data_IF_528992163531
#
_entry.id   IF_528992163531
#
_cell.length_a   1.000
_cell.length_b   1.000
_cell.length_c   1.000
_cell.angle_alpha   90.00
_cell.angle_beta   90.00
_cell.angle_gamma   90.00
#
_symmetry.space_group_name_H-M   'P 1'
#
loop_
_entity.id
_entity.type
_entity.pdbx_description
1 polymer ?
#
# COMPACT_ATOMS: atom_id res chain seq x y z
N UNK A 1 11.13 29.67 -11.83
CA UNK A 1 10.70 28.94 -10.55
C UNK A 1 10.95 27.92 -11.53
N UNK A 2 11.91 27.26 -10.98
CA UNK A 2 12.70 25.66 -11.55
C UNK A 2 11.46 24.46 -10.68
N UNK A 3 10.93 24.20 -12.02
CA UNK A 3 9.84 23.19 -12.08
C UNK A 3 10.46 22.05 -11.43
N UNK A 4 11.11 21.72 -10.34
CA UNK A 4 11.72 20.43 -9.17
C UNK A 4 10.59 19.27 -9.72
N UNK A 5 10.99 18.03 -9.73
CA UNK A 5 10.17 16.67 -9.72
C UNK A 5 9.30 16.76 -8.36
N UNK A 6 9.96 17.45 -7.23
CA UNK A 6 8.93 17.51 -6.09
C UNK A 6 7.71 18.64 -6.30
N UNK A 7 7.87 19.49 -6.87
CA UNK A 7 6.97 21.18 -7.79
C UNK A 7 5.82 20.56 -8.01
N UNK A 8 6.23 19.21 -8.99
CA UNK A 8 5.02 19.15 -9.84
C UNK A 8 4.54 17.41 -9.30
N UNK A 9 5.38 16.50 -8.25
CA UNK A 9 4.70 15.75 -7.31
C UNK A 9 3.42 16.52 -6.85
N UNK A 10 4.11 17.79 -5.71
CA UNK A 10 2.59 18.09 -5.01
C UNK A 10 1.78 18.99 -5.80
N UNK A 11 1.87 19.12 -7.20
CA UNK A 11 1.01 19.67 -8.39
C UNK A 11 0.00 18.73 -8.97
N UNK A 12 0.51 17.57 -8.34
CA UNK A 12 -0.24 16.25 -8.72
C UNK A 12 -1.11 15.41 -8.09
N UNK A 13 -0.56 16.01 -6.50
CA UNK A 13 -1.45 15.23 -4.97
C UNK A 13 -0.93 14.75 -4.78
N UNK A 14 0.30 14.54 -4.82
CA UNK A 14 1.03 13.39 -3.98
C UNK A 14 1.82 14.36 -3.04
N UNK A 15 1.57 13.50 -1.36
CA UNK A 15 1.72 13.91 -0.22
C UNK A 15 3.75 13.80 -0.32
N UNK A 16 4.53 15.02 -0.72
CA UNK A 16 5.69 14.55 -0.59
C UNK A 16 6.60 14.99 0.83
N UNK A 17 5.45 15.54 1.95
CA UNK A 17 6.37 15.66 2.92
C UNK A 17 5.67 14.21 4.01
N UNK A 18 5.41 13.41 3.77
CA UNK A 18 5.22 12.05 4.73
C UNK A 18 5.60 10.83 3.56
N UNK A 19 6.66 10.66 3.77
CA UNK A 19 6.91 9.22 3.16
C UNK A 19 6.42 8.01 3.82
N UNK A 20 5.60 7.20 2.78
CA UNK A 20 5.43 5.79 3.16
C UNK A 20 6.32 4.91 2.67
N UNK A 21 5.94 3.66 3.30
CA UNK A 21 6.82 2.44 2.71
C UNK A 21 6.28 1.36 2.67
N UNK A 22 6.58 0.42 1.13
CA UNK A 22 6.02 -0.61 1.41
C UNK A 22 7.02 -1.41 0.80
N UNK A 23 7.12 -2.82 2.01
CA UNK A 23 7.95 -4.15 1.80
C UNK A 23 7.25 -5.15 1.27
N UNK A 24 8.41 -5.54 0.30
CA UNK A 24 8.34 -7.12 -0.42
C UNK A 24 9.20 -7.86 -0.48
N UNK A 25 8.92 -8.76 -1.34
CA UNK A 25 10.54 -9.77 -1.17
C UNK A 25 10.03 -10.13 -2.82
N UNK A 26 9.80 -9.23 -3.72
CA UNK A 26 9.70 -9.05 -4.95
C UNK A 26 9.96 -7.55 -5.47
N UNK A 27 10.99 -7.77 -6.91
CA UNK A 27 10.81 -6.57 -7.14
C UNK A 27 9.86 -5.88 -8.06
N UNK A 28 8.93 -4.44 -7.72
CA UNK A 28 8.00 -3.92 -8.31
C UNK A 28 8.19 -2.96 -9.46
N UNK A 29 7.87 -2.83 -10.16
CA UNK A 29 7.81 -2.13 -11.16
C UNK A 29 6.54 -1.48 -11.11
N UNK A 30 5.58 -1.73 -10.35
CA UNK A 30 4.31 -1.42 -10.51
C UNK A 30 3.77 -2.33 -9.19
N UNK A 31 2.51 -0.85 -8.88
CA UNK A 31 1.80 -1.96 -7.97
C UNK A 31 0.29 -2.19 -8.78
N UNK A 32 -0.01 -3.07 -8.53
CA UNK A 32 -1.26 -3.67 -9.94
C UNK A 32 -2.54 -4.54 -8.62
N UNK A 33 -3.40 -4.69 -8.74
CA UNK A 33 -4.03 -5.47 -8.35
C UNK A 33 -4.26 -6.93 -8.46
N UNK A 34 -3.70 -7.49 -10.09
CA UNK A 34 -3.04 -8.62 -10.56
C UNK A 34 -2.22 -9.43 -9.24
N UNK A 35 -0.98 -8.88 -8.95
CA UNK A 35 -0.43 -9.14 -8.14
C UNK A 35 -0.90 -9.63 -6.58
N UNK A 36 -2.28 -9.01 -6.27
CA UNK A 36 -2.26 -9.09 -4.92
C UNK A 36 -3.58 -10.06 -4.87
N UNK A 37 -3.99 -10.36 -6.28
CA UNK A 37 -5.08 -11.53 -6.64
C UNK A 37 -4.97 -12.45 -5.33
N UNK A 38 -5.77 -12.92 -4.76
CA UNK A 38 -5.31 -14.19 -4.33
C UNK A 38 -4.44 -13.99 -2.79
N UNK A 39 -4.17 -12.95 -2.70
CA UNK A 39 -3.90 -12.70 -1.18
C UNK A 39 -5.10 -11.83 -0.29
N UNK A 40 -4.54 -12.01 1.54
CA UNK A 40 -5.86 -10.67 1.91
C UNK A 40 -5.81 -9.56 1.93
N UNK A 41 -4.98 -9.06 1.07
CA UNK A 41 -4.68 -7.35 1.07
C UNK A 41 -5.30 -7.25 -1.02
N UNK A 42 -6.03 -8.15 -1.08
CA UNK A 42 -6.34 -8.15 -2.52
C UNK A 42 -7.53 -6.38 -2.59
N UNK A 43 -7.71 -5.68 -1.52
CA UNK A 43 -8.36 -4.30 -1.72
C UNK A 43 -7.69 -3.47 -2.65
N UNK A 44 -6.46 -3.53 -2.35
CA UNK A 44 -5.37 -2.41 -2.37
C UNK A 44 -3.82 -2.65 -2.05
N UNK A 45 -3.31 -1.69 -2.10
CA UNK A 45 -2.30 -2.19 -1.72
C UNK A 45 -1.57 -1.20 -0.30
N UNK A 46 -0.71 -1.95 0.38
CA UNK A 46 -1.00 -1.37 1.85
C UNK A 46 0.27 -0.90 2.10
N UNK A 47 0.52 0.46 2.54
CA UNK A 47 2.19 1.15 2.97
C UNK A 47 1.80 1.56 4.58
N UNK A 48 3.15 2.26 5.12
CA UNK A 48 3.10 2.24 6.34
C UNK A 48 4.11 3.59 6.24
N UNK A 49 3.90 4.09 7.47
CA UNK A 49 5.35 5.36 7.80
C UNK A 49 6.26 5.16 8.63
N UNK A 50 6.49 3.83 9.23
CA UNK A 50 7.24 3.03 9.56
C UNK A 50 7.84 2.31 8.86
N UNK A 51 9.30 2.37 8.77
CA UNK A 51 10.04 1.54 7.45
C UNK A 51 10.71 0.47 8.35
N UNK A 52 10.62 0.28 9.66
CA UNK A 52 11.10 -0.94 10.10
C UNK A 52 9.70 -1.85 10.39
N UNK A 53 8.48 -1.06 9.84
CA UNK A 53 7.46 -2.37 10.25
C UNK A 53 7.52 -2.53 8.37
N UNK A 54 7.48 -2.11 7.45
CA UNK A 54 7.68 -2.37 6.11
C UNK A 54 8.48 -3.29 6.10
N UNK A 55 9.33 -3.20 6.80
CA UNK A 55 10.95 -4.62 6.90
C UNK A 55 10.80 -5.60 7.13
N UNK A 56 10.02 -5.70 8.03
CA UNK A 56 9.07 -6.92 8.52
C UNK A 56 8.97 -8.37 7.55
N UNK A 57 7.82 -7.39 6.35
CA UNK A 57 7.49 -7.85 4.96
C UNK A 57 8.58 -8.18 4.05
N UNK A 58 9.72 -7.79 3.94
CA UNK A 58 10.68 -8.45 3.08
C UNK A 58 10.94 -9.72 3.26
N UNK A 59 10.91 -10.24 4.27
CA UNK A 59 11.33 -11.94 3.94
C UNK A 59 12.38 -12.43 5.16
N UNK A 60 12.79 -13.51 5.23
CA UNK A 60 13.86 -14.01 6.05
C UNK A 60 15.58 -13.98 4.79
N UNK A 61 14.63 -14.13 3.47
CA UNK A 61 16.03 -14.05 2.78
C UNK A 61 16.09 -12.42 2.09
N UNK A 62 15.56 -11.76 2.45
CA UNK A 62 16.07 -10.41 2.07
C UNK A 62 14.85 -10.14 0.94
N UNK A 63 14.51 -8.62 1.16
CA UNK A 63 14.02 -8.42 -0.38
C UNK A 63 13.94 -6.95 -0.19
N UNK A 64 12.84 -5.94 -0.56
CA UNK A 64 13.03 -4.77 -0.75
C UNK A 64 11.81 -3.87 -0.38
N UNK A 65 12.17 -2.85 0.72
CA UNK A 65 11.32 -1.67 1.38
C UNK A 65 11.90 -0.65 0.90
N UNK A 66 10.28 -0.34 -0.46
CA UNK A 66 10.41 0.91 -1.05
C UNK A 66 9.47 1.91 -1.02
N UNK A 67 10.44 3.18 -1.09
CA UNK A 67 9.57 4.10 -0.24
C UNK A 67 8.86 4.96 -1.29
N UNK A 68 7.75 5.46 -0.73
CA UNK A 68 7.28 6.17 -1.70
C UNK A 68 6.29 7.07 -1.50
N UNK A 69 5.30 8.50 -2.24
CA UNK A 69 4.97 9.20 -2.06
C UNK A 69 3.74 8.70 -2.53
N UNK A 70 2.65 8.67 -1.75
CA UNK A 70 0.99 8.91 -1.82
C UNK A 70 0.08 9.81 -2.46
N UNK A 71 -1.07 9.16 -3.10
CA UNK A 71 -2.35 10.47 -3.30
C UNK A 71 -3.41 10.04 -2.96
N UNK A 72 -3.92 10.58 -1.96
CA UNK A 72 -5.07 10.29 -1.60
C UNK A 72 -6.37 11.39 -1.27
N UNK A 73 -6.77 11.48 -2.52
CA UNK A 73 -8.08 12.96 -2.48
C UNK A 73 -9.09 12.47 -1.77
N UNK A 74 -9.20 11.33 -1.81
CA UNK A 74 -10.76 11.19 -0.81
C UNK A 74 -10.61 10.05 0.35
N UNK A 75 -9.52 10.19 1.56
CA UNK A 75 -9.17 8.88 2.24
C UNK A 75 -10.32 9.08 3.32
N UNK A 76 -10.59 7.62 3.57
CA UNK A 76 -11.23 7.36 4.77
C UNK A 76 -10.26 7.06 5.96
N UNK A 77 -10.28 8.06 7.14
CA UNK A 77 -9.80 7.90 7.97
C UNK A 77 -10.73 7.53 9.01
N UNK A 78 -9.45 6.79 10.08
CA UNK A 78 -10.01 5.35 11.24
C UNK A 78 -8.51 5.61 12.12
N UNK A 79 -9.36 6.13 13.49
CA UNK A 79 -8.26 5.77 14.41
C UNK A 79 -8.29 4.46 15.19
N UNK A 80 -7.25 3.98 15.18
CA UNK A 80 -7.37 2.18 15.26
C UNK A 80 -7.08 1.68 16.88
N UNK A 81 -6.64 3.36 17.51
CA UNK A 81 -6.09 3.28 19.22
C UNK A 81 -5.44 2.03 19.70
N UNK A 82 -4.43 1.89 18.80
CA UNK A 82 -3.26 0.56 19.31
C UNK A 82 -3.66 -0.78 19.04
N UNK A 83 -5.13 -0.81 18.15
CA UNK A 83 -5.49 -1.94 18.22
C UNK A 83 -4.65 -2.53 17.00
N UNK A 84 -4.51 -3.85 16.94
CA UNK A 84 -4.05 -4.50 15.88
C UNK A 84 -5.07 -4.74 14.13
N UNK A 85 -4.01 -4.91 13.54
CA UNK A 85 -4.54 -5.06 11.52
C UNK A 85 -5.73 -5.96 11.79
N UNK A 86 -5.39 -7.49 12.60
CA UNK A 86 -6.15 -8.54 12.61
C UNK A 86 -7.63 -8.39 13.27
N UNK A 87 -7.59 -7.75 13.93
CA UNK A 87 -8.63 -7.12 14.82
C UNK A 87 -8.51 -5.90 15.31
N UNK A 88 -9.67 -5.51 14.53
CA UNK A 88 -10.17 -3.99 14.57
C UNK A 88 -11.17 -3.69 15.55
N UNK A 89 -10.53 -3.28 16.97
CA UNK A 89 -12.21 -2.84 17.71
C UNK A 89 -13.23 -2.07 17.20
N UNK A 90 -14.59 -2.80 18.03
CA UNK A 90 -16.03 -3.06 17.61
C UNK A 90 -16.40 -1.35 17.77
N UNK A 91 -16.03 -0.71 18.09
CA UNK A 91 -16.43 0.88 18.64
C UNK A 91 -15.93 1.92 17.60
N UNK A 92 -15.16 1.09 16.61
CA UNK A 92 -14.72 2.18 14.91
C UNK A 92 -15.94 2.94 14.30
N UNK A 93 -15.46 4.41 14.31
CA UNK A 93 -16.91 4.92 13.12
C UNK A 93 -17.36 4.46 11.70
N UNK A 94 -17.32 3.15 11.95
CA UNK A 94 -17.68 2.64 10.93
C UNK A 94 -18.90 1.57 10.89
N UNK A 95 -19.79 1.55 9.92
CA UNK A 95 -20.80 0.29 9.89
C UNK A 95 -20.41 -0.61 9.77
N UNK A 96 -19.77 -1.34 11.00
CA UNK A 96 -19.64 -2.75 11.23
C UNK A 96 -20.35 -3.91 10.41
N UNK A 97 -22.07 -3.86 10.81
CA UNK A 97 -22.43 -4.75 10.63
C UNK A 97 -22.51 -4.80 8.76
N UNK A 98 -22.28 -3.91 8.01
CA UNK A 98 -22.30 -3.92 6.82
C UNK A 98 -21.25 -4.64 6.47
N UNK A 99 -19.67 -4.09 7.18
CA UNK A 99 -18.61 -4.73 6.87
C UNK A 99 -18.65 -6.23 6.82
N UNK A 100 -19.15 -6.97 7.84
CA UNK A 100 -19.49 -8.21 8.36
C UNK A 100 -20.29 -9.32 7.13
N UNK A 101 -21.65 -8.21 7.04
CA UNK A 101 -22.54 -8.78 5.63
C UNK A 101 -21.96 -8.64 4.64
N UNK A 102 -20.75 -7.53 4.37
CA UNK A 102 -19.88 -7.86 2.85
C UNK A 102 -18.80 -9.00 3.00
N UNK A 103 -18.48 -9.58 4.42
CA UNK A 103 -17.14 -10.39 4.52
C UNK A 103 -17.99 -11.65 4.24
N UNK A 104 -18.81 -12.17 4.75
CA UNK A 104 -19.91 -13.30 4.74
C UNK A 104 -19.95 -13.17 3.00
N UNK A 105 -20.78 -12.60 2.92
CA UNK A 105 -20.72 -12.55 0.89
C UNK A 105 -19.58 -12.90 0.37
N UNK A 106 -18.58 -11.74 0.27
CA UNK A 106 -17.14 -12.44 -0.28
C UNK A 106 -16.63 -13.86 0.09
N UNK A 107 -16.83 -14.39 1.21
CA UNK A 107 -16.76 -15.65 1.60
C UNK A 107 -17.68 -16.78 0.58
N UNK A 108 -19.32 -16.77 0.78
CA UNK A 108 -20.03 -17.52 -0.62
C UNK A 108 -19.30 -17.23 -1.41
N UNK A 109 -18.79 -16.03 -2.24
CA UNK A 109 -18.33 -16.24 -3.48
C UNK A 109 -17.03 -16.55 -3.58
N UNK A 110 -16.23 -17.59 -2.68
CA UNK A 110 -14.89 -18.19 -3.17
C UNK A 110 -13.62 -16.83 -2.86
N UNK A 111 -14.15 -15.22 -2.86
CA UNK A 111 -13.37 -14.33 -3.19
C UNK A 111 -12.24 -13.75 -1.97
N UNK A 112 -12.48 -14.82 -0.52
CA UNK A 112 -11.43 -14.59 0.13
C UNK A 112 -10.58 -16.32 0.15
N UNK A 113 -9.44 -15.56 0.78
CA UNK A 113 -8.57 -16.63 0.75
C UNK A 113 -8.99 -17.44 2.09
N UNK A 114 -7.96 -18.19 2.11
CA UNK A 114 -8.42 -19.83 3.52
C UNK A 114 -7.74 -19.06 4.70
N UNK A 115 -6.61 -18.17 4.53
CA UNK A 115 -5.87 -17.43 5.52
C UNK A 115 -6.83 -16.40 6.05
N UNK A 116 -8.07 -15.55 5.51
CA UNK A 116 -8.74 -15.01 5.90
C UNK A 116 -9.83 -15.43 6.63
N UNK A 117 -10.08 -16.65 6.74
CA UNK A 117 -11.15 -17.31 7.64
C UNK A 117 -10.75 -17.99 9.28
N UNK A 118 -9.04 -17.48 9.24
CA UNK A 118 -9.05 -17.30 10.42
C UNK A 118 -9.19 -16.13 11.18
N UNK A 119 -10.15 -15.30 10.85
CA UNK A 119 -10.81 -14.20 11.23
C UNK A 119 -11.90 -13.22 10.98
N UNK A 120 -12.82 -14.68 11.28
CA UNK A 120 -14.16 -14.86 10.56
C UNK A 120 -15.30 -13.93 11.88
N UNK A 121 -14.54 -13.86 12.84
CA UNK A 121 -15.31 -13.08 14.11
C UNK A 121 -14.77 -11.93 14.22
N UNK A 122 -13.85 -11.28 13.31
CA UNK A 122 -12.90 -9.95 13.61
C UNK A 122 -13.28 -9.20 11.85
N UNK A 123 -12.78 -7.93 12.15
CA UNK A 123 -12.65 -6.51 11.37
C UNK A 123 -11.06 -6.49 11.16
N UNK A 124 -10.88 -6.97 9.81
CA UNK A 124 -9.71 -6.58 9.76
C UNK A 124 -9.47 -5.28 8.94
N UNK A 125 -8.20 -4.68 8.71
CA UNK A 125 -7.62 -3.52 7.69
C UNK A 125 -8.22 -4.22 6.53
N UNK A 126 -7.98 -5.27 5.88
CA UNK A 126 -7.97 -5.44 4.78
C UNK A 126 -9.92 -5.77 4.35
N UNK A 127 -10.71 -6.04 5.54
CA UNK A 127 -12.01 -6.08 5.32
C UNK A 127 -12.60 -4.25 5.36
N UNK A 128 -12.07 -3.75 6.33
CA UNK A 128 -12.39 -2.21 6.39
C UNK A 128 -12.03 -1.64 4.79
N UNK A 129 -10.89 -2.00 3.92
CA UNK A 129 -10.36 -1.26 2.91
C UNK A 129 -10.87 -1.90 1.82
N UNK A 130 -11.86 -3.12 1.83
CA UNK A 130 -12.72 -3.55 0.68
C UNK A 130 -13.87 -2.54 0.78
N UNK A 131 -14.34 -2.83 2.23
CA UNK A 131 -15.63 -2.01 2.13
C UNK A 131 -15.64 -0.44 2.06
N UNK A 132 -14.48 0.37 2.30
CA UNK A 132 -14.34 1.72 1.83
C UNK A 132 -14.48 1.69 0.56
N UNK A 133 -13.54 1.24 -0.19
CA UNK A 133 -13.26 0.95 -2.05
C UNK A 133 -14.73 0.96 -2.69
N UNK A 134 -15.69 0.11 -2.09
CA UNK A 134 -16.95 -0.09 -2.61
C UNK A 134 -17.64 0.86 -2.26
N UNK A 135 -17.76 1.82 -1.03
CA UNK A 135 -17.99 3.09 -1.24
C UNK A 135 -17.64 4.32 -1.87
N UNK A 136 -16.57 3.90 -2.53
CA UNK A 136 -16.02 5.06 -3.18
C UNK A 136 -14.65 6.01 -2.63
N UNK A 137 -14.35 5.63 -1.49
CA UNK A 137 -13.21 6.32 -1.10
C UNK A 137 -12.16 6.08 -1.71
N UNK A 138 -10.84 6.63 -2.11
CA UNK A 138 -9.63 6.35 -2.23
C UNK A 138 -8.64 5.83 -2.16
N UNK A 139 -8.77 5.60 -0.60
CA UNK A 139 -7.70 4.94 0.50
C UNK A 139 -8.81 5.18 1.82
N UNK A 140 -7.80 4.50 2.42
CA UNK A 140 -7.91 4.41 4.11
C UNK A 140 -6.36 4.52 4.59
N UNK A 141 -6.55 5.54 5.45
CA UNK A 141 -5.36 5.70 6.42
C UNK A 141 -5.65 4.90 7.88
N UNK A 142 -5.34 3.89 8.01
CA UNK A 142 -5.32 3.40 9.73
C UNK A 142 -4.24 4.26 10.85
N UNK A 143 -5.12 5.27 11.65
CA UNK A 143 -3.62 5.55 12.71
C UNK A 143 -3.80 4.71 14.04
N UNK A 144 -2.42 4.93 14.64
CA UNK A 144 -2.13 3.91 15.54
C UNK A 144 -2.46 2.64 15.41
N UNK A 145 -1.82 1.79 14.83
CA UNK A 145 -2.08 0.51 14.54
C UNK A 145 -0.73 -0.12 15.23
N UNK A 146 -1.18 -1.17 15.66
CA UNK A 146 0.23 -2.23 16.28
C UNK A 146 0.27 -3.13 15.14
N UNK A 147 1.50 -3.12 14.25
CA UNK A 147 1.51 -3.95 12.94
C UNK A 147 2.96 -5.22 13.84
N UNK A 148 2.39 -6.71 13.70
CA UNK A 148 2.95 -7.50 14.00
C UNK A 148 4.09 -7.47 12.70
N UNK A 149 3.83 -7.10 11.73
CA UNK A 149 4.46 -7.66 10.38
C UNK A 149 4.49 -9.19 9.85
N UNK A 150 4.84 -8.80 8.77
CA UNK A 150 5.56 -9.88 7.91
C UNK A 150 5.93 -11.14 8.79
N UNK A 151 6.43 -12.52 7.94
CA UNK A 151 7.26 -13.89 8.05
C UNK A 151 8.43 -13.06 7.92
N UNK A 152 9.13 -11.57 8.00
CA UNK A 152 10.31 -11.99 8.05
C UNK A 152 11.11 -12.14 9.37
N UNK A 153 12.42 -12.45 9.01
CA UNK A 153 13.10 -12.33 10.65
C UNK A 153 12.90 -11.61 11.76
N UNK A 154 12.61 -10.69 11.27
CA UNK A 154 12.28 -9.62 12.80
C UNK A 154 10.83 -9.62 13.40
N UNK A 155 9.87 -10.38 12.67
CA UNK A 155 8.53 -10.97 12.92
C UNK A 155 8.64 -11.54 14.80
N UNK A 156 9.54 -12.48 14.84
CA UNK A 156 9.48 -12.98 16.03
C UNK A 156 10.60 -11.88 16.84
N UNK A 157 11.09 -11.45 16.89
CA UNK A 157 11.92 -10.16 17.74
C UNK A 157 11.11 -9.02 18.37
N UNK A 158 10.35 -8.47 17.46
CA UNK A 158 9.68 -6.93 17.58
C UNK A 158 8.49 -7.53 18.06
N UNK A 159 7.86 -6.89 19.53
CA UNK A 159 6.53 -6.85 19.46
C UNK A 159 6.16 -5.69 19.12
N UNK A 160 4.92 -5.40 18.36
CA UNK A 160 3.80 -4.72 17.74
C UNK A 160 4.09 -3.17 17.63
N UNK A 161 4.88 -3.22 16.07
CA UNK A 161 5.10 -1.92 16.47
C UNK A 161 4.22 -0.96 15.99
N UNK A 162 4.36 0.33 16.53
CA UNK A 162 3.02 1.12 16.46
C UNK A 162 3.36 1.62 14.72
N UNK A 163 2.65 2.06 14.16
CA UNK A 163 2.13 2.61 12.42
C UNK A 163 1.48 3.23 12.49
N UNK A 164 0.84 4.36 11.52
CA UNK A 164 0.40 4.47 10.50
C UNK A 164 0.32 3.81 9.04
N UNK A 165 -0.83 3.14 9.10
CA UNK A 165 -1.04 2.14 7.98
C UNK A 165 -1.91 2.83 6.64
N UNK A 166 -1.41 2.72 5.87
CA UNK A 166 -2.27 3.35 4.34
C UNK A 166 -2.89 2.09 3.66
N UNK A 167 -4.01 1.96 3.15
CA UNK A 167 -4.31 0.87 1.82
C UNK A 167 -4.84 2.22 0.43
N UNK A 168 -4.17 1.84 -0.62
CA UNK A 168 -4.44 2.66 -1.31
C UNK A 168 -5.12 1.49 -2.48
N UNK A 169 -6.14 2.51 -3.65
CA UNK A 169 -7.37 1.65 -4.34
C UNK A 169 -6.80 1.43 -5.90
N UNK A 170 -5.73 2.39 -6.09
CA UNK A 170 -5.48 2.85 -7.89
C UNK A 170 -4.05 2.74 -7.60
N UNK A 171 -3.67 2.22 -8.25
CA UNK A 171 -2.11 1.91 -8.27
C UNK A 171 -1.16 3.45 -9.12
N UNK A 172 -2.26 4.34 -10.07
CA UNK A 172 -1.62 5.74 -10.18
C UNK A 172 -1.12 6.41 -9.25
N UNK A 173 -2.04 6.40 -8.28
CA UNK A 173 -1.41 7.13 -6.64
C UNK A 173 -0.64 6.62 -6.04
N UNK A 174 0.44 5.56 -6.59
CA UNK A 174 1.38 5.70 -5.66
C UNK A 174 2.61 5.92 -6.53
N UNK A 175 3.47 6.22 -6.19
CA UNK A 175 5.12 6.91 -7.18
C UNK A 175 6.11 6.76 -6.14
N UNK A 176 7.45 5.99 -6.59
CA UNK A 176 8.47 5.99 -6.04
C UNK A 176 8.76 7.24 -5.59
N UNK A 177 10.16 7.94 -4.55
CA UNK A 177 10.57 8.94 -4.43
C UNK A 177 11.20 9.62 -5.24
N UNK A 178 11.88 8.80 -6.13
CA UNK A 178 12.45 8.85 -6.69
C UNK A 178 11.97 9.25 -8.46
N UNK A 179 10.82 9.00 -9.01
CA UNK A 179 9.82 9.43 -9.64
C UNK A 179 10.44 10.55 -10.10
N UNK A 180 10.13 10.59 -11.44
CA UNK A 180 10.52 11.83 -12.35
C UNK A 180 9.06 12.90 -12.23
N UNK A 181 7.56 12.49 -11.75
CA UNK A 181 6.56 13.25 -11.78
C UNK A 181 6.27 13.72 -13.01
N UNK A 182 6.16 13.53 -14.03
CA UNK A 182 5.98 13.72 -15.49
C UNK A 182 4.46 13.74 -15.12
N UNK A 183 3.86 14.99 -15.86
CA UNK A 183 2.45 14.78 -15.75
C UNK A 183 1.63 14.20 -16.82
N UNK A 184 2.40 13.79 -17.87
CA UNK A 184 2.36 13.09 -18.88
C UNK A 184 1.97 11.48 -18.60
N UNK A 185 2.58 11.54 -17.51
CA UNK A 185 2.41 9.97 -16.63
C UNK A 185 1.25 9.82 -16.10
N UNK A 186 0.70 11.12 -15.41
CA UNK A 186 -0.28 10.81 -14.25
C UNK A 186 -1.28 9.82 -13.73
N UNK A 187 -1.44 8.87 -15.04
CA UNK A 187 -2.32 7.40 -15.13
C UNK A 187 -1.64 6.88 -15.15
N UNK A 188 -0.33 6.37 -15.34
CA UNK A 188 0.71 5.35 -15.23
C UNK A 188 0.32 4.34 -13.85
N UNK A 189 0.32 3.47 -13.91
CA UNK A 189 0.84 2.49 -12.92
C UNK A 189 2.10 1.83 -12.21
N UNK A 190 3.18 2.57 -13.22
CA UNK A 190 4.63 2.36 -13.44
C UNK A 190 5.23 2.56 -11.87
N UNK A 191 5.38 2.69 -10.81
CA UNK A 191 6.26 3.35 -10.02
C UNK A 191 7.14 4.54 -10.47
N UNK A 192 7.95 4.50 -10.92
CA UNK A 192 8.80 5.43 -11.56
C UNK A 192 8.00 6.55 -12.78
N UNK A 193 6.74 6.07 -13.42
CA UNK A 193 6.50 7.05 -14.36
C UNK A 193 7.06 7.40 -15.34
N UNK A 194 8.34 6.81 -15.93
CA UNK A 194 9.69 7.42 -16.61
C UNK A 194 8.61 7.36 -17.91
N UNK A 195 8.48 8.24 -19.29
CA UNK A 195 8.66 7.80 -20.29
C UNK A 195 10.07 6.88 -20.46
N UNK A 196 9.40 5.58 -21.56
CA UNK A 196 10.85 4.54 -21.76
C UNK A 196 12.09 5.85 -22.37
N UNK A 197 12.66 6.29 -21.99
CA UNK A 197 13.97 6.35 -22.33
C UNK A 197 14.47 5.25 -23.08
N UNK A 198 14.47 5.46 -24.96
CA UNK A 198 15.22 4.65 -25.71
C UNK A 198 16.85 4.89 -24.63
N UNK A 199 17.36 3.51 -24.42
CA UNK A 199 18.64 3.26 -23.76
C UNK A 199 19.77 3.92 -24.62
N UNK A 200 20.71 5.11 -23.95
CA UNK A 200 21.75 5.58 -24.82
C UNK A 200 22.64 4.53 -25.43
N UNK A 201 22.02 4.65 -27.24
CA UNK A 201 22.86 3.79 -27.88
C UNK A 201 24.44 3.86 -27.69
N UNK A 202 24.96 3.29 -27.14
CA UNK A 202 26.48 3.17 -27.00
C UNK A 202 26.87 3.17 -28.28
N UNK A 203 27.45 4.39 -28.51
CA UNK A 203 28.14 4.75 -29.78
C UNK A 203 29.11 3.29 -29.79
N UNK A 204 29.59 2.38 -30.09
CA UNK A 204 30.89 1.78 -30.25
C UNK A 204 31.63 2.22 -31.18
N UNK A 205 32.73 3.00 -30.85
CA UNK A 205 33.73 3.67 -30.95
C UNK A 205 34.30 2.46 -32.11
N UNK A 206 34.21 2.91 -33.60
CA UNK A 206 35.30 1.71 -33.92
C UNK A 206 36.88 2.48 -33.43
N UNK A 207 37.65 1.74 -33.31
CA UNK A 207 39.05 1.96 -33.49
C UNK A 207 39.85 1.11 -34.24
N UNK A 208 40.06 1.59 -35.45
CA UNK A 208 40.89 1.22 -36.02
C UNK A 208 42.49 1.24 -36.32
#
# INVERSE_FOLDING_TARGET
>A
ADNTAMDRARAMGFDVDNRAYHGTKADIVEFSKKHNAGKTTGSGSFFTDNPSVAATYTGVNGGNTIPVFLRSPEPLNIDVKGGNWSYLKKDLKVNADEIYEQKKINKTLGKLLPDAYKYEDAITTDDLARWANNKGYSSVNFKDVKDRGGEGAFANAQSELPSNNTAIFADHNIRSVNAAFDPKNKWSSKILAQSAKLAPTTALGAYM
#
